data_IF_341635303789
#
_entry.id   IF_341635303789
#
_cell.length_a   1.000
_cell.length_b   1.000
_cell.length_c   1.000
_cell.angle_alpha   90.00
_cell.angle_beta   90.00
_cell.angle_gamma   90.00
#
_symmetry.space_group_name_H-M   'P 1'
#
loop_
_entity.id
_entity.type
_entity.pdbx_description
1 polymer ?
#
# COMPACT_ATOMS: atom_id res chain seq x y z
N UNK A 1 3.89 -14.09 -8.54
CA UNK A 1 4.07 -14.23 -6.93
C UNK A 1 4.18 -13.08 -5.98
N UNK A 2 2.81 -13.02 -5.41
CA UNK A 2 2.65 -11.74 -4.44
C UNK A 2 3.70 -11.32 -3.63
N UNK A 3 4.54 -11.97 -2.79
CA UNK A 3 5.50 -11.51 -2.13
C UNK A 3 6.59 -10.75 -2.83
N UNK A 4 7.10 -11.13 -3.61
CA UNK A 4 7.92 -10.42 -4.40
C UNK A 4 7.61 -9.33 -5.12
N UNK A 5 6.22 -9.37 -5.68
CA UNK A 5 5.66 -7.88 -5.98
C UNK A 5 5.66 -6.80 -4.83
N UNK A 6 5.34 -7.48 -3.74
CA UNK A 6 5.32 -6.57 -2.45
C UNK A 6 6.89 -6.43 -1.91
N UNK A 7 7.58 -7.06 -2.20
CA UNK A 7 8.82 -6.77 -1.54
C UNK A 7 9.87 -5.53 -2.64
N UNK A 8 9.44 -5.50 -3.86
CA UNK A 8 9.91 -5.02 -4.89
C UNK A 8 9.34 -3.37 -5.06
N UNK A 9 8.11 -3.45 -3.80
CA UNK A 9 7.43 -2.31 -4.34
C UNK A 9 8.36 -1.84 -2.58
N UNK A 10 8.47 -2.05 -1.85
CA UNK A 10 9.14 -1.82 -0.07
C UNK A 10 10.65 -1.07 -0.95
N UNK A 11 11.21 -1.78 -1.35
CA UNK A 11 12.37 -1.48 -2.04
C UNK A 11 12.49 -0.36 -2.87
N UNK A 12 11.32 -0.39 -3.83
CA UNK A 12 11.66 1.22 -4.32
C UNK A 12 11.07 2.32 -3.64
N UNK A 13 9.78 2.01 -2.26
CA UNK A 13 8.92 2.83 -1.15
C UNK A 13 10.70 3.28 -0.35
N UNK A 14 11.06 2.44 -0.44
CA UNK A 14 12.97 2.96 0.64
C UNK A 14 14.06 3.08 -0.30
N UNK A 15 13.90 3.82 -1.46
CA UNK A 15 14.83 3.94 -2.74
C UNK A 15 13.98 5.78 -2.79
N UNK A 16 12.61 5.85 -2.67
CA UNK A 16 12.03 7.47 -3.00
C UNK A 16 12.27 8.42 -1.31
N UNK A 17 12.16 7.14 -0.66
CA UNK A 17 12.22 7.86 0.70
C UNK A 17 13.51 8.51 1.25
N UNK A 18 14.74 7.77 0.78
CA UNK A 18 16.10 8.03 0.78
C UNK A 18 16.53 9.24 0.25
N UNK A 19 16.48 9.29 -0.82
CA UNK A 19 16.76 10.06 -2.20
C UNK A 19 15.65 10.82 -2.98
N UNK A 20 14.63 10.85 -2.78
CA UNK A 20 13.69 11.70 -4.05
C UNK A 20 13.38 12.76 -2.88
N UNK A 21 12.88 13.09 -1.56
CA UNK A 21 11.88 14.00 -0.71
C UNK A 21 10.50 13.07 -0.27
N UNK A 22 9.94 13.90 0.32
CA UNK A 22 8.88 13.82 0.65
C UNK A 22 7.40 13.76 -0.52
N UNK A 23 7.59 14.85 -1.15
CA UNK A 23 6.11 14.56 -2.33
C UNK A 23 6.46 13.02 -3.47
N UNK A 24 7.55 12.77 -4.04
CA UNK A 24 7.79 11.89 -4.67
C UNK A 24 7.36 9.96 -3.43
N UNK A 25 7.44 10.50 -2.47
CA UNK A 25 7.15 9.14 -2.14
C UNK A 25 5.99 8.90 -1.13
N UNK A 26 5.49 10.17 -0.58
CA UNK A 26 3.68 10.62 -0.98
C UNK A 26 2.84 9.71 -2.25
N UNK A 27 2.97 9.93 -3.56
CA UNK A 27 3.02 10.11 -4.53
C UNK A 27 2.64 8.57 -4.85
N UNK A 28 3.76 7.98 -4.40
CA UNK A 28 4.51 6.57 -4.50
C UNK A 28 3.46 5.03 -3.41
N UNK A 29 3.57 6.11 -2.55
CA UNK A 29 2.26 5.26 -1.48
C UNK A 29 1.30 5.61 -1.90
N UNK A 30 0.47 6.13 -2.00
CA UNK A 30 -1.14 6.37 -2.62
C UNK A 30 -1.19 5.54 -4.03
N UNK A 31 -0.09 5.56 -4.94
CA UNK A 31 -0.43 4.63 -5.81
C UNK A 31 -0.20 3.36 -5.63
N UNK A 32 0.59 2.90 -4.63
CA UNK A 32 1.00 1.44 -4.17
C UNK A 32 0.00 0.77 -3.02
N UNK A 33 -1.07 1.61 -2.45
CA UNK A 33 -2.20 1.62 -1.72
C UNK A 33 -3.47 0.79 -2.54
N UNK A 34 -3.51 1.24 -3.94
CA UNK A 34 -4.39 0.34 -4.52
C UNK A 34 -4.02 -1.35 -5.01
N UNK A 35 -2.72 -1.51 -4.47
CA UNK A 35 -2.30 -2.83 -4.45
C UNK A 35 -3.17 -3.77 -3.21
N UNK A 36 -3.18 -3.35 -2.24
CA UNK A 36 -3.89 -3.95 -0.74
C UNK A 36 -5.22 -3.67 -0.87
N UNK A 37 -5.82 -2.34 -1.56
CA UNK A 37 -7.22 -2.49 -1.76
C UNK A 37 -7.73 -3.67 -2.82
N UNK A 38 -7.14 -3.44 -4.33
CA UNK A 38 -7.17 -4.81 -4.97
C UNK A 38 -7.39 -6.19 -4.30
N UNK A 39 -6.50 -6.20 -3.32
CA UNK A 39 -6.52 -7.76 -3.01
C UNK A 39 -7.65 -7.86 -1.77
N UNK A 40 -8.00 -6.68 -1.15
CA UNK A 40 -9.76 -6.67 -0.31
C UNK A 40 -10.43 -6.90 -0.95
N UNK A 41 -11.22 -6.33 -2.58
CA UNK A 41 -12.11 -6.58 -3.30
C UNK A 41 -11.75 -8.25 -3.68
N UNK A 42 -10.24 -8.29 -3.84
CA UNK A 42 -10.22 -10.14 -4.63
C UNK A 42 -10.82 -10.67 -3.63
N UNK A 43 -10.14 -11.12 -2.23
CA UNK A 43 -11.00 -11.72 -1.38
C UNK A 43 -12.03 -11.61 -0.72
N UNK A 44 -12.54 -11.00 -1.42
CA UNK A 44 -15.01 -10.44 -0.97
C UNK A 44 -14.96 -11.16 -2.00
N UNK A 45 -14.45 -11.01 -2.91
CA UNK A 45 -15.22 -11.33 -4.26
C UNK A 45 -15.26 -12.89 -4.75
N UNK A 46 -13.94 -13.95 -4.06
CA UNK A 46 -13.42 -14.95 -4.26
C UNK A 46 -14.04 -16.08 -3.38
N UNK A 47 -15.24 -15.53 -2.28
CA UNK A 47 -15.16 -16.48 -1.06
C UNK A 47 -14.06 -16.37 0.11
N UNK A 48 -13.66 -15.50 0.44
CA UNK A 48 -12.01 -15.26 1.46
C UNK A 48 -12.79 -14.57 2.52
N UNK A 49 -12.41 -14.74 3.83
CA UNK A 49 -13.09 -14.28 5.00
C UNK A 49 -13.02 -12.63 5.04
N UNK A 50 -13.87 -11.88 5.27
CA UNK A 50 -13.84 -10.79 5.96
C UNK A 50 -13.45 -10.40 6.69
N UNK A 51 -12.64 -11.06 8.07
CA UNK A 51 -11.83 -10.95 8.57
C UNK A 51 -10.64 -11.04 8.11
N UNK A 52 -9.80 -11.52 6.71
CA UNK A 52 -8.87 -10.88 5.94
C UNK A 52 -8.86 -9.92 5.47
N UNK A 53 -9.99 -9.74 4.28
CA UNK A 53 -10.26 -8.74 3.14
C UNK A 53 -10.36 -7.19 4.21
N UNK A 54 -10.70 -7.38 5.53
CA UNK A 54 -10.82 -6.06 6.08
C UNK A 54 -9.66 -5.68 6.95
N UNK A 55 -9.46 -6.58 8.08
CA UNK A 55 -8.05 -6.47 8.92
C UNK A 55 -6.78 -6.70 8.47
N UNK A 56 -6.71 -7.28 7.27
CA UNK A 56 -5.11 -7.50 6.72
C UNK A 56 -4.98 -6.45 5.68
N UNK A 57 -6.39 -6.32 4.28
CA UNK A 57 -5.82 -6.07 3.11
C UNK A 57 -6.35 -4.62 3.08
N UNK A 58 -7.43 -4.18 3.79
CA UNK A 58 -8.14 -3.28 3.46
C UNK A 58 -7.34 -2.22 5.08
N UNK A 59 -7.06 -2.77 6.38
CA UNK A 59 -6.62 -1.98 7.04
C UNK A 59 -4.81 -1.48 6.60
N UNK A 60 -4.31 -2.18 5.76
CA UNK A 60 -2.81 -2.12 5.18
C UNK A 60 -3.17 -1.11 4.31
N UNK A 61 -4.10 -0.88 3.45
CA UNK A 61 -4.41 0.05 2.85
C UNK A 61 -4.60 1.52 3.37
N UNK A 62 -5.38 1.38 4.44
CA UNK A 62 -5.64 2.76 5.18
C UNK A 62 -4.14 3.04 5.59
N UNK A 63 -3.85 2.14 6.14
CA UNK A 63 -2.14 2.76 6.55
C UNK A 63 -1.44 3.48 5.66
N UNK A 64 -1.14 3.06 4.54
CA UNK A 64 -0.41 3.27 3.29
C UNK A 64 -1.08 4.85 2.89
N UNK A 65 -2.14 4.65 2.84
CA UNK A 65 -2.91 5.94 2.23
C UNK A 65 -2.45 7.32 3.21
N UNK A 66 -2.88 7.23 4.64
CA UNK A 66 -2.40 8.25 5.70
C UNK A 66 -1.10 8.37 5.69
N UNK A 67 0.00 7.27 5.75
CA UNK A 67 1.35 7.40 5.25
C UNK A 67 1.72 8.64 4.35
N UNK A 68 0.99 8.12 3.25
CA UNK A 68 1.36 8.46 1.79
C UNK A 68 0.80 9.89 1.73
N UNK A 69 -0.11 10.29 2.13
CA UNK A 69 -0.78 12.10 2.80
C UNK A 69 -0.34 12.58 3.87
N UNK A 70 0.70 12.64 4.71
CA UNK A 70 1.07 12.94 6.08
C UNK A 70 2.34 13.41 5.02
N UNK A 71 2.93 12.47 4.44
CA UNK A 71 4.28 13.22 3.22
C UNK A 71 3.60 14.63 2.62
N UNK A 72 2.92 14.84 2.58
CA UNK A 72 2.26 15.71 1.72
C UNK A 72 2.56 17.33 3.08
N UNK A 73 2.31 17.00 4.38
CA UNK A 73 1.88 17.76 5.55
C UNK A 73 3.75 18.22 5.64
N UNK A 74 4.62 18.07 5.53
CA UNK A 74 6.07 17.88 5.21
C UNK A 74 6.45 18.99 5.25
#
# INVERSE_FOLDING_TARGET
MKGLRDLTSGVVGAALLAFAGAHPIGWYLLAVALTPLGDAVIVLRHGGTKAVAFGIHFATAVAVLISGGLLFAV
#
